data_IF_360092680518
#
_entry.id   IF_360092680518
#
_cell.length_a   1.000
_cell.length_b   1.000
_cell.length_c   1.000
_cell.angle_alpha   90.00
_cell.angle_beta   90.00
_cell.angle_gamma   90.00
#
_symmetry.space_group_name_H-M   'P 1'
#
loop_
_entity.id
_entity.type
_entity.pdbx_description
1 polymer ?
#
# COMPACT_ATOMS: atom_id res chain seq x y z
N UNK A 1 -16.96 12.25 9.40
CA UNK A 1 -15.31 11.48 9.01
C UNK A 1 -15.83 9.87 9.01
N UNK A 2 -16.12 9.40 7.81
CA UNK A 2 -16.57 7.76 7.68
C UNK A 2 -15.77 7.22 8.50
N UNK A 3 -16.19 6.19 8.75
CA UNK A 3 -15.55 5.15 9.90
C UNK A 3 -14.93 3.94 8.57
N UNK A 4 -13.62 4.14 8.67
CA UNK A 4 -12.82 3.09 7.87
C UNK A 4 -13.24 1.77 7.97
N UNK A 5 -13.73 0.89 8.79
CA UNK A 5 -14.42 -0.04 8.78
C UNK A 5 -15.71 -0.61 8.00
N UNK A 6 -16.20 1.02 8.12
CA UNK A 6 -18.04 0.66 7.43
C UNK A 6 -17.49 0.64 5.80
N UNK A 7 -16.56 1.21 5.19
CA UNK A 7 -16.27 1.33 3.76
C UNK A 7 -15.47 0.49 3.27
N UNK A 8 -14.77 -0.90 3.92
CA UNK A 8 -14.47 -2.05 3.38
C UNK A 8 -15.32 -3.14 3.14
N UNK A 9 -16.89 -2.89 4.08
CA UNK A 9 -18.30 -4.15 4.00
C UNK A 9 -19.10 -3.81 2.58
N UNK A 10 -18.64 -2.55 1.89
CA UNK A 10 -19.99 -2.14 1.02
C UNK A 10 -19.42 -1.63 -0.26
N UNK A 11 -17.81 -1.82 -0.62
CA UNK A 11 -17.73 -1.25 -1.87
C UNK A 11 -15.93 -2.29 -2.57
N UNK A 12 -15.83 -2.50 -1.35
CA UNK A 12 -13.95 -3.69 -2.03
C UNK A 12 -13.24 -2.98 -2.25
N UNK A 13 -12.95 -2.80 -3.07
CA UNK A 13 -11.00 -2.56 -4.05
C UNK A 13 -11.02 -0.65 -3.99
N UNK A 14 -10.92 0.10 -3.03
CA UNK A 14 -10.97 1.48 -3.38
C UNK A 14 -10.54 2.34 -2.31
N UNK A 15 -10.20 1.58 -1.28
CA UNK A 15 -9.28 1.93 0.54
C UNK A 15 -8.15 0.98 0.16
N UNK A 16 -7.43 2.18 0.53
CA UNK A 16 -5.44 2.04 0.33
C UNK A 16 -5.05 2.09 1.65
N UNK A 17 -4.54 1.20 2.21
CA UNK A 17 -3.69 1.48 3.15
C UNK A 17 -2.09 1.48 2.99
N UNK A 18 -1.49 2.72 3.21
CA UNK A 18 -0.35 3.28 2.49
C UNK A 18 1.03 3.19 3.83
N UNK A 19 2.10 2.66 3.61
CA UNK A 19 2.97 2.72 4.37
C UNK A 19 4.35 2.74 4.11
N UNK A 20 5.43 3.14 4.74
CA UNK A 20 7.11 3.11 4.38
C UNK A 20 7.31 1.67 4.74
N UNK A 21 8.27 0.48 4.15
CA UNK A 21 9.03 -0.19 4.37
C UNK A 21 10.45 0.02 4.05
N UNK A 22 11.16 0.39 5.61
CA UNK A 22 12.64 0.88 5.78
C UNK A 22 14.25 -0.08 5.09
N UNK A 23 14.63 0.26 4.21
CA UNK A 23 15.62 -0.71 4.30
C UNK A 23 16.72 -0.19 5.22
N UNK A 24 18.25 -0.13 5.31
CA UNK A 24 19.18 0.81 5.76
C UNK A 24 18.86 2.24 6.07
N UNK A 25 19.34 2.50 7.74
CA UNK A 25 18.85 4.29 8.00
C UNK A 25 19.52 5.18 6.51
N UNK A 26 18.77 5.83 6.12
CA UNK A 26 19.10 6.65 5.12
C UNK A 26 19.54 6.68 4.02
N UNK A 27 19.39 5.64 3.55
CA UNK A 27 19.06 4.69 2.21
C UNK A 27 17.21 4.61 1.57
N UNK A 28 17.10 3.78 0.36
CA UNK A 28 16.37 3.85 -0.26
C UNK A 28 15.21 2.53 0.44
N UNK A 29 13.86 2.76 0.48
CA UNK A 29 13.00 2.50 1.44
C UNK A 29 12.29 2.17 -0.25
N UNK A 30 10.77 1.47 0.53
CA UNK A 30 9.47 1.05 -0.36
C UNK A 30 8.89 1.78 0.23
N UNK A 31 7.83 2.41 -1.08
CA UNK A 31 6.96 3.09 -0.12
C UNK A 31 5.78 2.17 -1.17
N UNK A 32 4.84 1.63 0.22
CA UNK A 32 3.44 -0.19 -0.24
C UNK A 32 2.02 0.63 -0.28
N UNK A 33 1.26 0.13 -1.32
CA UNK A 33 -0.06 0.36 -1.10
C UNK A 33 -0.55 -0.94 -1.14
N UNK A 34 -1.33 -1.41 -0.42
CA UNK A 34 -2.66 -2.27 -0.09
C UNK A 34 -3.73 -1.98 0.06
N UNK A 35 -4.73 -2.47 -0.97
CA UNK A 35 -6.00 -2.62 -0.93
C UNK A 35 -6.70 -3.43 0.05
N UNK A 36 -7.33 -2.93 0.59
CA UNK A 36 -7.75 -3.32 2.14
C UNK A 36 -9.21 -4.14 1.89
N UNK A 37 -9.83 -4.52 0.93
CA UNK A 37 -10.89 -5.76 0.38
C UNK A 37 -9.70 -6.92 -0.02
N UNK A 38 -9.09 -6.47 -1.28
CA UNK A 38 -8.16 -7.38 -2.02
C UNK A 38 -7.30 -8.26 -1.58
N UNK A 39 -6.28 -7.02 -0.94
CA UNK A 39 -4.95 -7.39 -0.43
C UNK A 39 -4.06 -7.07 -1.13
N UNK A 40 -4.58 -6.40 -2.85
CA UNK A 40 -3.55 -6.03 -3.03
C UNK A 40 -2.60 -5.31 -2.83
N UNK A 41 -1.31 -5.40 -3.73
CA UNK A 41 0.14 -4.62 -3.10
C UNK A 41 0.35 -4.26 -4.51
N UNK A 42 0.99 -2.77 -4.47
CA UNK A 42 1.88 -1.93 -4.79
C UNK A 42 2.70 -1.57 -4.43
N UNK A 43 3.74 -1.84 -5.03
CA UNK A 43 5.10 -1.14 -4.56
C UNK A 43 6.32 -0.72 -5.24
N UNK A 44 6.70 0.73 -4.82
CA UNK A 44 7.29 1.48 -5.13
C UNK A 44 8.72 2.05 -4.19
N UNK A 45 9.76 1.92 -5.16
CA UNK A 45 11.32 2.15 -4.18
C UNK A 45 11.32 4.01 -4.60
N UNK A 46 11.69 4.46 -3.77
CA UNK A 46 12.33 5.62 -3.31
C UNK A 46 13.70 5.85 -3.09
N UNK A 47 14.30 6.61 -3.61
CA UNK A 47 15.57 6.66 -3.05
C UNK A 47 15.74 7.16 -1.54
N UNK A 48 15.21 8.29 -1.12
CA UNK A 48 15.38 8.47 0.22
C UNK A 48 14.37 8.62 0.71
N UNK A 49 13.60 8.49 2.41
CA UNK A 49 12.41 8.59 2.81
C UNK A 49 12.48 9.98 3.43
N UNK A 50 11.43 10.69 1.82
CA UNK A 50 11.24 11.87 2.31
C UNK A 50 9.93 11.87 1.92
N UNK A 51 9.08 12.97 2.33
CA UNK A 51 7.42 13.34 1.99
C UNK A 51 7.18 13.53 0.80
N UNK A 52 7.95 14.61 -0.04
CA UNK A 52 7.98 14.68 -1.68
C UNK A 52 8.21 13.08 -2.36
N UNK A 53 9.15 12.42 -2.22
CA UNK A 53 9.58 11.69 -2.86
C UNK A 53 8.49 10.25 -2.48
N UNK A 54 7.64 10.27 -1.14
CA UNK A 54 6.59 9.21 -1.02
C UNK A 54 5.50 10.02 -1.52
N UNK A 55 5.41 10.84 -1.84
CA UNK A 55 3.77 11.79 -2.35
C UNK A 55 4.00 11.04 -3.57
N UNK A 56 4.92 11.93 -4.45
CA UNK A 56 5.39 11.15 -5.76
C UNK A 56 4.84 9.77 -6.34
N UNK A 57 5.43 8.88 -5.16
CA UNK A 57 5.08 7.44 -6.00
C UNK A 57 4.28 7.06 -5.50
N UNK A 58 3.31 7.54 -4.20
CA UNK A 58 1.77 7.13 -4.18
C UNK A 58 0.60 7.63 -5.24
N UNK A 59 1.17 8.92 -6.36
CA UNK A 59 0.12 9.39 -6.82
C UNK A 59 0.92 8.59 -8.30
N UNK A 60 1.99 7.81 -8.38
CA UNK A 60 2.16 7.06 -9.42
C UNK A 60 1.53 5.86 -9.73
N UNK A 61 1.62 5.43 -8.58
CA UNK A 61 0.73 3.76 -7.58
C UNK A 61 -0.42 4.12 -8.25
N UNK A 62 -1.14 4.91 -7.78
CA UNK A 62 -2.86 5.03 -7.60
C UNK A 62 -3.42 5.69 -9.25
N UNK A 63 -2.77 6.45 -9.98
CA UNK A 63 -3.33 6.75 -11.24
C UNK A 63 -3.99 6.19 -11.31
N UNK A 64 -3.58 4.86 -12.13
CA UNK A 64 -4.24 4.10 -12.93
C UNK A 64 -5.20 3.25 -12.39
N UNK A 65 -5.49 3.27 -11.20
CA UNK A 65 -6.01 2.16 -10.47
C UNK A 65 -7.61 2.67 -9.63
N UNK A 66 -8.66 2.17 -9.55
CA UNK A 66 -9.61 2.77 -8.90
C UNK A 66 -8.97 3.38 -7.22
N UNK A 67 -9.23 4.61 -6.66
CA UNK A 67 -9.48 4.79 -5.39
C UNK A 67 -10.77 5.38 -5.03
N UNK A 68 -10.53 5.32 -3.64
CA UNK A 68 -11.65 6.84 -2.89
C UNK A 68 -10.44 7.00 -1.16
N UNK A 69 -10.03 6.08 -0.90
CA UNK A 69 -9.58 6.70 0.55
C UNK A 69 -8.16 5.82 0.25
N UNK A 70 -7.08 7.15 1.01
CA UNK A 70 -5.80 6.18 1.52
C UNK A 70 -6.07 6.65 2.83
N UNK A 71 -4.93 5.52 3.37
CA UNK A 71 -5.36 5.75 5.11
C UNK A 71 -3.65 5.30 4.91
N UNK A 72 -2.70 6.50 5.28
CA UNK A 72 -1.70 6.65 5.65
C UNK A 72 -1.44 5.98 7.52
N UNK A 73 -0.25 6.00 7.62
CA UNK A 73 0.44 6.27 9.28
C UNK A 73 0.65 7.30 9.37
N UNK A 74 1.06 7.45 10.53
CA UNK A 74 1.63 8.84 11.11
C UNK A 74 3.12 9.41 10.83
N UNK A 75 3.15 9.19 10.37
CA UNK A 75 4.90 9.18 9.98
C UNK A 75 5.21 10.46 9.11
N UNK A 76 6.13 11.17 9.20
CA UNK A 76 6.66 12.43 8.73
C UNK A 76 6.49 12.13 7.21
N UNK A 77 6.83 11.08 6.46
CA UNK A 77 6.55 11.11 4.97
C UNK A 77 5.68 11.12 4.56
N UNK A 78 4.19 11.08 5.71
CA UNK A 78 3.22 11.67 4.61
C UNK A 78 2.76 13.16 5.30
N UNK A 79 3.23 14.18 5.70
CA UNK A 79 3.38 15.54 6.08
C UNK A 79 3.18 15.97 4.81
N UNK A 80 3.12 15.65 3.35
CA UNK A 80 2.80 16.24 2.43
C UNK A 80 1.37 16.06 1.66
N UNK A 81 0.63 15.10 2.31
CA UNK A 81 -0.65 13.79 1.91
C UNK A 81 -1.89 15.29 1.40
N UNK A 82 -1.88 16.41 1.48
CA UNK A 82 -2.59 17.57 1.26
C UNK A 82 -2.52 17.31 -0.91
N UNK A 83 -1.46 16.88 -1.29
CA UNK A 83 -0.84 17.22 -2.74
C UNK A 83 -1.51 15.85 -2.91
N UNK A 84 -1.76 14.76 -2.08
CA UNK A 84 -2.31 13.48 -2.71
C UNK A 84 -3.92 13.52 -2.65
N UNK A 85 -4.35 14.57 -2.23
CA UNK A 85 -5.73 14.88 -2.05
C UNK A 85 -6.17 15.38 -3.26
N UNK A 86 -5.05 16.54 -3.94
CA UNK A 86 -5.31 17.69 -4.89
C UNK A 86 -4.83 17.17 -5.94
N UNK A 87 -3.97 16.21 -6.67
CA UNK A 87 -3.56 15.47 -7.56
C UNK A 87 -4.97 14.46 -7.64
N UNK A 88 -5.31 13.25 -6.91
CA UNK A 88 -5.48 11.89 -7.16
C UNK A 88 -7.13 12.26 -6.62
N UNK A 89 -7.73 13.37 -6.16
CA UNK A 89 -9.40 13.60 -5.45
C UNK A 89 -9.47 12.19 -4.32
N UNK A 90 -8.43 11.86 -3.39
CA UNK A 90 -9.23 11.10 -2.61
C UNK A 90 -9.17 11.77 -1.57
N UNK A 91 -9.70 10.79 -0.67
CA UNK A 91 -9.88 11.48 1.15
C UNK A 91 -8.48 11.00 1.60
N UNK A 92 -8.00 11.43 2.72
CA UNK A 92 -7.19 10.88 2.75
C UNK A 92 -7.27 11.12 5.10
N UNK A 93 -7.12 9.89 5.21
CA UNK A 93 -7.65 9.73 6.92
C UNK A 93 -6.56 8.87 7.44
N UNK A 94 -6.08 9.49 8.97
CA UNK A 94 -5.30 8.85 9.35
C UNK A 94 -5.65 7.78 10.50
N UNK A 95 -5.37 6.97 10.33
CA UNK A 95 -5.67 5.92 11.88
C UNK A 95 -5.84 6.57 13.23
N UNK A 96 -6.58 6.09 13.94
CA UNK A 96 -6.33 6.53 15.56
C UNK A 96 -5.15 5.77 16.20
N UNK A 97 -4.13 6.57 17.14
CA UNK A 97 -2.93 5.73 17.68
C UNK A 97 -3.01 4.88 18.44
N UNK A 98 -4.12 4.68 18.97
CA UNK A 98 -5.02 3.77 19.72
C UNK A 98 -5.69 2.45 19.04
N UNK A 99 -5.72 2.54 18.05
CA UNK A 99 -6.41 1.37 17.25
C UNK A 99 -5.73 0.98 16.00
N UNK A 100 -4.48 0.10 16.47
CA UNK A 100 -3.62 -0.60 15.57
C UNK A 100 -4.48 -1.73 14.69
N UNK A 101 -5.65 -1.82 15.32
CA UNK A 101 -6.37 -2.78 13.92
C UNK A 101 -6.78 -2.27 12.88
N UNK A 102 -6.94 -0.86 12.53
CA UNK A 102 -7.35 0.02 11.80
C UNK A 102 -6.33 -0.20 10.81
N UNK A 103 -5.22 -0.85 10.81
CA UNK A 103 -3.81 -1.01 9.96
C UNK A 103 -3.48 -2.24 9.68
N UNK A 104 -4.15 -3.56 10.29
CA UNK A 104 -3.57 -5.00 10.38
C UNK A 104 -3.62 -5.09 9.12
N UNK A 105 -4.07 -4.93 7.81
CA UNK A 105 -3.35 -4.96 6.46
C UNK A 105 -2.32 -4.71 6.25
N UNK A 106 -1.68 -3.70 6.64
CA UNK A 106 -0.49 -3.21 6.00
C UNK A 106 0.52 -4.11 7.06
N UNK A 107 0.22 -4.43 8.17
CA UNK A 107 1.01 -5.02 8.94
C UNK A 107 1.39 -6.29 8.49
N UNK A 108 0.24 -7.30 7.99
CA UNK A 108 0.53 -8.38 7.77
C UNK A 108 1.36 -8.30 6.28
N UNK A 109 1.17 -7.43 5.32
CA UNK A 109 1.43 -7.74 3.97
C UNK A 109 2.72 -6.88 4.15
N UNK A 110 3.22 -6.47 5.22
CA UNK A 110 5.30 -6.10 5.47
C UNK A 110 5.67 -7.00 5.95
N UNK A 111 4.87 -7.83 6.60
CA UNK A 111 5.86 -9.07 7.41
C UNK A 111 6.07 -9.78 6.05
N UNK A 112 4.75 -10.00 5.09
CA UNK A 112 5.39 -11.33 3.97
C UNK A 112 6.51 -10.53 3.19
N UNK A 113 6.54 -8.93 2.92
CA UNK A 113 7.27 -8.53 2.66
C UNK A 113 8.75 -8.70 2.57
N UNK A 114 8.82 -8.99 4.07
CA UNK A 114 10.34 -8.89 4.53
C UNK A 114 10.95 -10.67 4.44
N UNK A 115 10.25 -11.27 3.63
CA UNK A 115 10.66 -12.48 3.32
C UNK A 115 11.45 -12.33 2.42
N UNK A 116 11.20 -11.51 1.57
CA UNK A 116 12.39 -11.15 0.67
C UNK A 116 13.55 -10.12 0.77
N UNK A 117 13.18 -9.46 1.53
CA UNK A 117 14.06 -8.50 2.35
C UNK A 117 13.96 -7.77 3.30
N UNK A 118 15.23 -8.75 4.10
CA UNK A 118 15.33 -8.73 5.97
C UNK A 118 15.44 -7.52 6.34
N UNK A 119 15.22 -6.84 7.54
CA UNK A 119 15.63 -5.52 8.18
C UNK A 119 17.03 -5.29 7.74
N UNK A 120 17.09 -3.71 7.77
CA UNK A 120 18.11 -3.20 8.03
C UNK A 120 18.88 -3.91 6.05
N UNK A 121 18.40 -4.33 5.35
CA UNK A 121 18.93 -4.55 3.85
C UNK A 121 19.04 -3.44 3.49
N UNK A 122 19.97 -3.15 2.49
CA UNK A 122 20.21 -2.09 1.27
C UNK A 122 19.12 -2.17 0.47
N UNK A 123 18.37 -1.43 0.20
CA UNK A 123 17.76 -1.43 -0.95
C UNK A 123 17.69 -0.69 -2.55
N UNK A 124 19.40 0.03 -2.27
CA UNK A 124 19.49 0.82 -2.90
C UNK A 124 20.15 -0.01 -4.47
N UNK A 125 20.35 -1.08 -4.41
CA UNK A 125 21.29 -1.98 -5.58
C UNK A 125 19.65 -3.14 -5.83
N UNK A 126 18.73 -3.13 -5.48
CA UNK A 126 17.87 -3.86 -5.71
C UNK A 126 16.79 -2.76 -7.10
N UNK A 127 16.57 -3.32 -8.31
CA UNK A 127 16.46 -3.00 -9.35
C UNK A 127 14.94 -2.08 -9.37
N UNK A 128 14.08 -1.65 -10.35
CA UNK A 128 12.62 -2.11 -10.48
C UNK A 128 11.98 -3.48 -10.55
N UNK A 129 12.83 -4.21 -11.41
CA UNK A 129 12.39 -5.31 -11.89
C UNK A 129 12.06 -6.26 -10.40
N UNK A 130 13.21 -6.15 -10.02
CA UNK A 130 13.15 -6.98 -8.57
C UNK A 130 11.82 -6.93 -7.36
N UNK A 131 11.91 -5.57 -7.55
CA UNK A 131 10.68 -4.87 -6.76
C UNK A 131 9.30 -5.22 -7.41
N UNK A 132 9.12 -5.30 -8.79
CA UNK A 132 8.46 -6.13 -9.78
C UNK A 132 7.75 -7.21 -9.22
N UNK A 133 8.87 -7.91 -9.32
CA UNK A 133 8.57 -9.61 -9.01
C UNK A 133 8.08 -9.69 -7.23
N UNK A 134 8.78 -9.07 -6.47
CA UNK A 134 8.14 -9.56 -4.91
C UNK A 134 6.92 -8.96 -4.84
N UNK A 135 6.43 -7.68 -5.76
CA UNK A 135 5.15 -7.50 -5.75
C UNK A 135 4.26 -8.27 -6.74
N UNK A 136 4.50 -9.07 -7.45
CA UNK A 136 3.86 -10.03 -8.72
C UNK A 136 3.97 -11.03 -7.73
N UNK A 137 4.84 -12.00 -6.81
CA UNK A 137 4.76 -13.12 -5.67
C UNK A 137 3.50 -13.05 -4.91
N UNK A 138 3.65 -11.87 -4.41
CA UNK A 138 2.31 -11.79 -2.67
C UNK A 138 1.31 -11.52 -3.54
N UNK A 139 1.38 -10.59 -4.64
CA UNK A 139 -0.15 -10.99 -5.65
C UNK A 139 -0.71 -12.28 -5.53
N UNK A 140 0.18 -12.83 -6.38
CA UNK A 140 -0.32 -14.58 -6.78
C UNK A 140 -0.08 -15.15 -5.63
N UNK A 141 -0.17 -15.17 -4.59
CA UNK A 141 -0.21 -15.72 -3.41
C UNK A 141 -1.46 -16.30 -2.91
N UNK A 142 -1.75 -17.42 -2.59
CA UNK A 142 -3.13 -17.97 -2.21
C UNK A 142 -3.20 -17.37 -1.05
N UNK A 143 -4.27 -16.62 -0.44
CA UNK A 143 -4.46 -15.95 0.94
C UNK A 143 -5.72 -16.53 1.97
N UNK A 144 -5.57 -17.43 3.04
CA UNK A 144 -6.30 -18.09 3.54
C UNK A 144 -7.65 -16.60 3.77
N UNK A 145 -7.20 -15.72 3.87
CA UNK A 145 -8.42 -14.45 4.49
C UNK A 145 -8.91 -13.95 2.76
N UNK A 146 -8.49 -14.57 1.81
CA UNK A 146 -9.53 -14.87 0.72
C UNK A 146 -10.05 -15.96 0.59
N UNK A 147 -10.13 -16.95 0.43
CA UNK A 147 -10.96 -17.94 0.80
C UNK A 147 -9.91 -18.73 -0.40
N UNK A 148 -8.28 -18.68 0.06
CA UNK A 148 -6.93 -19.15 -0.62
C UNK A 148 -6.95 -18.72 -2.31
N UNK A 149 -7.53 -17.62 -2.41
CA UNK A 149 -8.13 -16.58 -4.04
C UNK A 149 -6.33 -15.43 -3.51
N UNK A 150 -6.15 -15.30 -4.92
CA UNK A 150 -4.67 -14.52 -4.49
C UNK A 150 -5.11 -13.49 -4.68
N UNK A 151 -4.69 -12.21 -4.01
CA UNK A 151 -5.03 -10.79 -3.81
C UNK A 151 -4.94 -10.12 -5.89
N UNK A 152 -4.64 -10.71 -6.59
CA UNK A 152 -4.68 -10.14 -8.11
C UNK A 152 -6.10 -11.08 -8.37
N UNK A 153 -6.76 -12.18 -8.10
CA UNK A 153 -7.85 -12.57 -8.59
C UNK A 153 -8.83 -11.82 -8.07
N UNK A 154 -8.28 -10.85 -7.11
CA UNK A 154 -9.79 -10.87 -6.00
C UNK A 154 -10.22 -8.93 -6.81
N UNK A 155 -8.60 -8.83 -6.72
CA UNK A 155 -8.66 -7.61 -7.29
C UNK A 155 -9.54 -6.90 -8.65
N UNK A 156 -8.33 -7.53 -9.33
CA UNK A 156 -9.11 -7.44 -11.02
C UNK A 156 -10.64 -8.26 -11.50
N UNK A 157 -10.76 -9.35 -10.79
CA UNK A 157 -12.24 -10.07 -10.71
C UNK A 157 -13.32 -9.05 -10.72
N UNK A 158 -12.91 -8.51 -9.34
CA UNK A 158 -13.62 -7.19 -8.91
C UNK A 158 -14.13 -6.14 -9.59
N UNK A 159 -12.94 -5.71 -10.20
CA UNK A 159 -13.03 -4.60 -11.24
C UNK A 159 -13.73 -5.10 -12.66
N UNK A 160 -13.00 -6.42 -12.87
CA UNK A 160 -14.22 -6.95 -14.58
C UNK A 160 -15.48 -6.75 -13.94
N UNK A 161 -16.00 -6.84 -12.72
CA UNK A 161 -17.59 -7.28 -12.72
C UNK A 161 -18.21 -5.77 -12.76
N UNK A 162 -17.40 -4.34 -12.59
CA UNK A 162 -17.82 -3.17 -12.88
C UNK A 162 -17.97 -2.57 -14.12
N UNK A 163 -17.51 -3.31 -14.94
CA UNK A 163 -17.26 -2.90 -16.32
C UNK A 163 -18.51 -3.53 -16.96
#
# INVERSE_FOLDING_TARGET
MKDPKKQTSELGSSDWEADTVAGKTGKACLVTLTDRYSRFLKIKKVAVKKSKLVIEAMVQMLEPLPKETVIPDRGKEFTNHQDLTNQLKVGVYFPDPHAPWQRGTNENTNGLLREYFPNGSDLTFNDEHTIQLWEDKLNNRPRKCLNWKTPYEVFYGKIVHLL
#
